data_IF_777566316443
#
_entry.id   IF_777566316443
#
_cell.length_a   1.000
_cell.length_b   1.000
_cell.length_c   1.000
_cell.angle_alpha   90.00
_cell.angle_beta   90.00
_cell.angle_gamma   90.00
#
_symmetry.space_group_name_H-M   'P 1'
#
loop_
_entity.id
_entity.type
_entity.pdbx_description
1 polymer ?
#
# COMPACT_ATOMS: atom_id res chain seq x y z
N UNK A 1 14.25 11.67 -18.72
CA UNK A 1 14.48 10.61 -17.93
C UNK A 1 13.44 9.51 -17.54
N UNK A 2 13.28 8.04 -17.34
CA UNK A 2 12.07 7.54 -17.08
C UNK A 2 11.68 7.68 -15.97
N UNK A 3 10.42 7.97 -16.17
CA UNK A 3 9.21 8.70 -14.81
C UNK A 3 8.56 7.86 -14.22
N UNK A 4 8.91 8.39 -12.82
CA UNK A 4 7.73 7.21 -11.66
C UNK A 4 6.85 7.56 -11.62
N UNK A 5 5.51 7.32 -11.98
CA UNK A 5 4.20 7.63 -11.55
C UNK A 5 3.62 7.66 -9.61
N UNK A 6 3.60 8.87 -8.84
CA UNK A 6 3.50 8.42 -7.34
C UNK A 6 1.80 7.96 -7.15
N UNK A 7 1.55 7.56 -6.43
CA UNK A 7 0.63 7.32 -5.79
C UNK A 7 -0.30 8.99 -5.74
N UNK A 8 -1.19 9.19 -6.47
CA UNK A 8 -2.11 10.11 -6.37
C UNK A 8 -2.79 10.58 -4.41
N UNK A 9 -3.23 9.26 -4.08
CA UNK A 9 -3.94 9.26 -2.63
C UNK A 9 -3.35 7.50 -2.37
N UNK A 10 -3.31 7.51 -0.83
CA UNK A 10 -3.06 6.39 -0.15
C UNK A 10 -4.14 6.24 0.59
N UNK A 11 -5.27 4.95 -0.14
CA UNK A 11 -6.40 4.64 0.43
C UNK A 11 -7.32 5.51 0.60
N UNK A 12 -7.57 6.49 -0.46
CA UNK A 12 -8.67 7.28 -0.58
C UNK A 12 -7.87 9.02 0.31
N UNK A 13 -6.69 8.67 0.63
CA UNK A 13 -6.28 9.75 1.67
C UNK A 13 -4.91 10.89 0.58
N UNK A 14 -5.38 11.75 0.71
CA UNK A 14 -4.41 12.68 -0.44
C UNK A 14 -3.02 13.31 1.22
N UNK A 15 -1.83 13.41 0.60
CA UNK A 15 -1.06 13.67 1.79
C UNK A 15 0.17 14.90 0.47
N UNK A 16 -0.37 16.23 0.86
CA UNK A 16 0.53 17.27 0.69
C UNK A 16 1.90 17.73 1.25
N UNK A 17 2.72 17.82 0.81
CA UNK A 17 4.53 18.62 1.25
C UNK A 17 4.87 19.65 0.72
N UNK A 18 4.25 20.37 1.82
CA UNK A 18 4.61 22.20 1.60
C UNK A 18 6.18 22.13 1.48
N UNK A 19 6.32 23.33 0.64
CA UNK A 19 8.02 23.41 -0.04
C UNK A 19 7.99 24.65 0.70
N UNK A 20 8.96 24.54 1.58
CA UNK A 20 9.68 25.69 2.05
C UNK A 20 10.42 26.61 1.14
N UNK A 21 11.06 26.18 -0.33
CA UNK A 21 11.61 27.09 -1.11
C UNK A 21 10.37 27.31 -2.23
N UNK A 22 9.91 28.17 -2.29
CA UNK A 22 9.17 28.53 -3.91
C UNK A 22 9.98 29.09 -4.72
N UNK A 23 9.48 28.87 -6.20
CA UNK A 23 10.28 30.08 -6.78
C UNK A 23 8.85 30.93 -7.48
N UNK A 24 8.67 32.29 -6.72
CA UNK A 24 8.26 32.52 -7.14
C UNK A 24 7.62 33.42 -8.41
N UNK A 25 8.71 33.48 -9.03
CA UNK A 25 8.63 34.03 -10.89
C UNK A 25 7.78 33.25 -11.43
N UNK A 26 7.48 32.04 -10.96
CA UNK A 26 7.05 30.54 -12.05
C UNK A 26 5.26 30.49 -10.83
N UNK A 27 5.35 30.62 -9.64
CA UNK A 27 4.29 31.02 -9.00
C UNK A 27 3.26 31.59 -9.63
N UNK A 28 3.70 32.98 -9.22
CA UNK A 28 2.58 34.07 -9.76
C UNK A 28 2.31 34.09 -11.27
N UNK A 29 3.08 33.76 -11.83
CA UNK A 29 2.30 33.51 -13.28
C UNK A 29 1.53 32.29 -13.79
N UNK A 30 0.99 31.97 -12.50
CA UNK A 30 0.27 30.43 -12.83
C UNK A 30 -1.69 31.04 -12.35
N UNK A 31 -2.37 30.89 -12.72
CA UNK A 31 -3.54 30.80 -12.39
C UNK A 31 -3.46 30.37 -10.94
N UNK A 32 -4.41 31.32 -9.73
CA UNK A 32 -4.29 30.18 -8.56
C UNK A 32 -5.55 30.54 -8.07
N UNK A 33 -6.41 29.87 -7.08
CA UNK A 33 -5.67 28.47 -6.60
C UNK A 33 -6.00 27.51 -7.88
N UNK A 34 -4.65 26.86 -8.38
CA UNK A 34 -4.50 25.86 -9.48
C UNK A 34 -3.88 24.66 -8.90
N UNK A 35 -3.98 23.38 -9.49
CA UNK A 35 -3.13 21.61 -9.69
C UNK A 35 -2.90 22.06 -10.94
N UNK A 36 -1.28 21.94 -10.30
CA UNK A 36 -0.68 21.30 -12.47
C UNK A 36 0.25 19.93 -12.06
N UNK A 37 0.32 19.70 -12.96
CA UNK A 37 1.38 18.31 -12.95
C UNK A 37 3.11 18.31 -12.88
N UNK A 38 3.43 17.90 -12.04
CA UNK A 38 4.94 18.51 -11.42
C UNK A 38 5.59 17.06 -11.30
N UNK A 39 7.45 17.38 -12.04
CA UNK A 39 7.99 16.31 -11.33
C UNK A 39 9.38 16.32 -10.51
N UNK A 40 9.84 15.33 -10.17
CA UNK A 40 10.58 16.01 -9.07
C UNK A 40 11.94 15.44 -9.77
N UNK A 41 13.04 16.00 -9.91
CA UNK A 41 14.07 15.73 -10.67
C UNK A 41 15.33 15.62 -9.30
N UNK A 42 15.90 14.90 -9.10
CA UNK A 42 17.25 14.88 -8.25
C UNK A 42 17.94 16.03 -8.45
N UNK A 43 18.25 16.78 -7.47
CA UNK A 43 19.45 17.92 -7.18
C UNK A 43 20.48 17.06 -6.59
N UNK A 44 21.48 16.41 -7.35
CA UNK A 44 22.86 15.77 -6.72
C UNK A 44 23.50 17.13 -6.39
N UNK A 45 23.69 18.05 -6.69
CA UNK A 45 24.34 19.32 -5.80
C UNK A 45 23.81 19.52 -3.98
N UNK A 46 22.43 19.39 -4.03
CA UNK A 46 21.98 19.83 -2.54
C UNK A 46 21.84 18.42 -2.33
N UNK A 47 21.40 17.50 -2.38
CA UNK A 47 20.70 16.43 -2.19
C UNK A 47 19.20 16.52 -2.06
N UNK A 48 18.77 17.43 -2.45
CA UNK A 48 16.85 17.67 -2.32
C UNK A 48 16.07 17.23 -3.71
N UNK A 49 15.54 17.18 -4.13
CA UNK A 49 14.53 17.51 -5.38
C UNK A 49 14.20 18.64 -5.72
N UNK A 50 14.51 19.02 -7.12
CA UNK A 50 14.02 19.80 -8.12
C UNK A 50 12.10 19.92 -8.47
N UNK A 51 11.27 20.27 -8.01
CA UNK A 51 9.73 20.48 -8.10
C UNK A 51 9.67 21.37 -9.84
N UNK A 52 9.15 20.35 -10.88
CA UNK A 52 8.97 21.56 -11.84
C UNK A 52 7.88 20.88 -13.07
N UNK A 53 6.86 22.06 -13.06
CA UNK A 53 5.86 22.26 -13.87
C UNK A 53 6.43 22.11 -15.38
N UNK A 54 5.40 22.12 -16.49
CA UNK A 54 5.47 22.51 -17.72
C UNK A 54 5.80 23.97 -17.88
N UNK A 55 5.37 25.03 -16.57
CA UNK A 55 5.44 26.20 -17.02
C UNK A 55 6.80 26.39 -16.12
N UNK A 56 7.40 25.68 -15.75
CA UNK A 56 9.15 26.27 -14.96
C UNK A 56 9.30 25.36 -14.13
N UNK A 57 10.01 26.15 -12.70
CA UNK A 57 10.07 25.29 -11.78
C UNK A 57 9.49 26.00 -10.99
N UNK A 58 9.11 24.96 -9.89
CA UNK A 58 8.07 25.81 -9.06
C UNK A 58 8.88 25.78 -7.55
N UNK A 59 9.57 25.09 -7.24
CA UNK A 59 10.63 25.05 -5.87
C UNK A 59 11.54 23.53 -5.96
N UNK A 60 11.53 23.94 -4.45
CA UNK A 60 12.76 22.96 -4.30
C UNK A 60 12.10 21.97 -3.10
N UNK A 61 12.48 20.88 -2.91
CA UNK A 61 12.46 19.86 -1.89
C UNK A 61 13.99 20.18 -1.11
N UNK A 62 14.40 20.35 -0.09
CA UNK A 62 15.44 20.31 0.46
C UNK A 62 15.77 18.74 0.69
N UNK A 63 17.14 18.68 1.42
CA UNK A 63 17.91 17.62 1.77
C UNK A 63 17.16 17.10 2.79
N UNK A 64 16.78 18.27 3.87
CA UNK A 64 15.81 18.02 5.32
C UNK A 64 14.43 17.79 4.90
N UNK A 65 13.79 18.71 4.38
CA UNK A 65 12.18 17.76 3.90
C UNK A 65 12.15 16.54 3.13
N UNK A 66 13.63 16.25 2.03
CA UNK A 66 13.82 14.78 1.66
C UNK A 66 14.21 13.48 2.86
N UNK A 67 14.54 14.37 3.70
CA UNK A 67 14.24 13.17 4.60
C UNK A 67 13.06 12.56 5.25
N UNK A 68 12.15 13.41 5.45
CA UNK A 68 10.76 12.69 5.54
C UNK A 68 10.24 11.91 4.49
N UNK A 69 11.02 11.61 3.48
CA UNK A 69 10.59 10.93 2.08
C UNK A 69 11.52 10.00 1.74
N UNK A 70 12.00 8.79 2.71
CA UNK A 70 13.20 8.18 2.60
C UNK A 70 13.31 7.28 1.35
N UNK A 71 12.27 6.75 1.09
CA UNK A 71 11.77 6.34 -0.52
C UNK A 71 12.08 6.75 -1.48
N UNK A 72 12.07 7.80 -1.50
CA UNK A 72 12.57 8.36 -2.65
C UNK A 72 14.10 8.46 -3.13
N UNK A 73 14.82 8.23 -2.66
CA UNK A 73 16.06 7.31 -2.92
C UNK A 73 16.56 6.46 -3.80
N UNK A 74 15.14 5.52 -3.50
CA UNK A 74 15.47 4.54 -4.71
C UNK A 74 15.24 5.32 -6.10
N UNK A 75 14.09 6.10 -6.51
CA UNK A 75 14.33 6.66 -7.46
C UNK A 75 15.19 7.37 -7.75
N UNK A 76 16.27 8.14 -7.26
CA UNK A 76 17.20 8.61 -7.16
C UNK A 76 18.35 7.85 -7.71
N UNK A 77 18.77 6.60 -7.13
CA UNK A 77 19.69 5.55 -7.18
C UNK A 77 19.32 4.83 -8.65
N UNK A 78 17.88 4.57 -8.54
CA UNK A 78 18.08 4.32 -10.04
C UNK A 78 18.01 5.08 -11.29
N UNK A 79 17.85 6.72 -11.34
CA UNK A 79 18.03 7.78 -12.24
C UNK A 79 16.96 8.13 -13.09
N UNK A 80 15.92 8.30 -11.96
CA UNK A 80 14.48 8.32 -12.31
C UNK A 80 14.10 9.39 -11.89
N UNK A 81 13.54 9.79 -12.24
CA UNK A 81 12.63 11.42 -11.72
C UNK A 81 10.87 10.48 -11.37
N UNK A 82 10.55 11.31 -10.55
CA UNK A 82 8.98 11.31 -9.97
C UNK A 82 7.88 12.31 -10.82
N UNK A 83 6.65 11.09 -11.18
CA UNK A 83 5.67 12.60 -11.72
C UNK A 83 5.15 12.76 -10.35
N UNK A 84 4.10 13.65 -10.31
CA UNK A 84 2.79 13.87 -9.00
C UNK A 84 1.95 15.18 -9.75
N UNK A 85 1.09 15.46 -8.68
CA UNK A 85 0.48 17.05 -8.96
C UNK A 85 1.32 17.57 -7.54
N UNK A 86 0.83 19.10 -7.98
CA UNK A 86 1.32 20.38 -7.21
C UNK A 86 0.05 21.14 -6.52
N UNK A 87 -0.70 21.50 -5.43
CA UNK A 87 -1.35 22.54 -4.96
C UNK A 87 -0.52 23.95 -5.44
N UNK A 88 -1.24 24.73 -6.22
CA UNK A 88 -0.43 26.29 -5.99
C UNK A 88 -1.25 27.18 -5.78
N UNK A 89 -1.04 27.61 -4.40
CA UNK A 89 -1.83 28.55 -4.13
C UNK A 89 -0.56 29.69 -3.78
N UNK A 90 -0.88 30.93 -4.80
CA UNK A 90 -0.19 32.41 -5.50
C UNK A 90 1.69 31.72 -4.76
N UNK A 91 1.94 32.47 -3.65
CA UNK A 91 3.43 31.77 -2.95
C UNK A 91 3.64 30.67 -2.79
N UNK A 92 2.90 29.76 -2.00
CA UNK A 92 2.65 28.68 -1.39
C UNK A 92 2.55 27.70 -2.49
N UNK A 93 2.92 26.37 -2.24
CA UNK A 93 3.42 25.06 -3.45
C UNK A 93 3.36 24.06 -2.77
N UNK A 94 2.16 23.00 -2.73
CA UNK A 94 1.99 21.77 -2.24
C UNK A 94 2.04 20.89 -2.91
N UNK A 95 3.51 19.84 -2.29
CA UNK A 95 3.14 18.44 -3.93
C UNK A 95 2.62 17.53 -2.92
N UNK A 96 1.79 16.52 -3.88
CA UNK A 96 1.46 15.30 -3.72
C UNK A 96 2.74 14.26 -3.75
N UNK A 97 3.12 14.63 -2.41
CA UNK A 97 4.18 12.82 -2.26
C UNK A 97 3.43 11.56 -1.57
N UNK A 98 2.15 12.34 -0.79
CA UNK A 98 1.93 10.92 -0.42
C UNK A 98 2.26 10.87 1.64
N UNK A 99 1.97 9.47 1.94
CA UNK A 99 2.17 9.17 3.43
C UNK A 99 3.75 8.10 3.02
N UNK A 100 4.84 8.73 3.91
CA UNK A 100 6.27 7.90 3.99
C UNK A 100 5.39 6.56 4.79
N UNK A 101 6.16 5.42 4.63
CA UNK A 101 7.17 5.28 3.42
C UNK A 101 6.37 4.21 2.17
N UNK A 102 5.02 4.98 2.09
CA UNK A 102 4.22 4.47 0.97
C UNK A 102 4.18 4.92 -0.57
N UNK A 103 5.66 5.80 -0.73
CA UNK A 103 5.72 6.26 -2.05
C UNK A 103 6.08 5.05 -3.04
N UNK A 104 6.81 4.18 -3.09
CA UNK A 104 7.32 3.44 -3.66
C UNK A 104 7.16 1.67 -3.49
N UNK A 105 6.42 1.17 -4.51
CA UNK A 105 6.22 -0.43 -3.87
C UNK A 105 7.71 -1.55 -3.65
N UNK A 106 7.59 -2.24 -3.35
CA UNK A 106 8.75 -2.79 -3.02
C UNK A 106 9.25 -3.81 -3.94
N UNK A 107 8.23 -4.41 -4.60
CA UNK A 107 8.65 -5.08 -5.43
C UNK A 107 7.33 -3.96 -7.28
N UNK A 108 8.06 -4.96 -8.35
CA UNK A 108 7.87 -4.17 -9.75
C UNK A 108 6.19 -4.31 -9.93
N UNK A 109 5.45 -4.11 -10.71
CA UNK A 109 4.36 -4.25 -11.06
C UNK A 109 4.70 -5.31 -12.26
N UNK A 110 3.60 -6.66 -11.52
CA UNK A 110 3.35 -7.51 -12.44
C UNK A 110 3.03 -7.12 -14.05
N UNK A 111 3.94 -8.15 -14.60
CA UNK A 111 4.18 -8.00 -16.18
C UNK A 111 2.35 -8.55 -16.72
N UNK A 112 2.62 -7.47 -18.38
CA UNK A 112 0.73 -7.85 -18.39
C UNK A 112 -0.47 -7.67 -17.65
N UNK A 113 0.07 -7.03 -16.65
CA UNK A 113 -1.37 -6.29 -15.49
C UNK A 113 -2.08 -5.31 -15.76
N UNK A 114 -3.07 -4.44 -15.73
CA UNK A 114 -4.00 -3.16 -16.17
C UNK A 114 -3.34 -3.05 -14.61
N UNK A 115 -2.88 -1.71 -14.13
CA UNK A 115 -3.23 -1.31 -12.97
C UNK A 115 -4.27 -0.48 -12.40
N UNK A 116 -5.26 -0.60 -11.12
CA UNK A 116 -6.19 -0.44 -10.46
C UNK A 116 -5.86 1.26 -9.98
N UNK A 117 -6.80 1.91 -10.52
CA UNK A 117 -6.21 3.34 -9.39
C UNK A 117 -7.05 3.01 -7.96
N UNK A 118 -6.03 3.37 -7.35
CA UNK A 118 -6.41 4.08 -5.58
C UNK A 118 -7.49 4.68 -5.23
N UNK A 119 -7.86 4.58 -4.03
CA UNK A 119 -9.02 5.90 -3.78
C UNK A 119 -10.22 4.91 -2.53
N UNK A 120 -9.99 3.60 -2.50
CA UNK A 120 -10.77 3.34 -1.19
C UNK A 120 -9.87 2.02 -0.75
N UNK A 121 -9.92 1.74 0.76
CA UNK A 121 -9.53 0.68 1.69
C UNK A 121 -9.89 -0.67 1.56
N UNK A 122 -10.03 -1.70 0.93
CA UNK A 122 -10.49 -3.21 1.14
C UNK A 122 -9.44 -3.79 2.01
N UNK A 123 -9.64 -4.28 2.95
CA UNK A 123 -8.78 -5.12 4.41
C UNK A 123 -9.02 -6.27 3.58
N UNK A 124 -7.51 -6.81 3.95
CA UNK A 124 -7.03 -8.31 3.67
C UNK A 124 -6.83 -9.24 4.36
N UNK A 125 -7.63 -10.41 4.69
CA UNK A 125 -7.27 -11.54 5.47
C UNK A 125 -6.12 -12.17 5.28
N UNK A 126 -5.07 -12.13 6.15
CA UNK A 126 -3.72 -12.64 5.79
C UNK A 126 -3.15 -13.70 6.69
N UNK A 127 -4.34 -14.01 7.21
CA UNK A 127 -4.52 -15.07 8.10
C UNK A 127 -4.53 -16.69 7.51
N UNK A 128 -5.03 -16.59 6.44
CA UNK A 128 -5.60 -17.98 6.00
C UNK A 128 -4.77 -18.16 4.93
N UNK A 129 -3.70 -17.68 4.45
CA UNK A 129 -2.74 -17.76 3.45
C UNK A 129 -1.59 -19.27 3.96
N UNK A 130 -1.28 -20.32 3.26
CA UNK A 130 -0.16 -21.08 3.21
C UNK A 130 1.25 -20.82 3.18
N UNK A 131 1.38 -19.81 2.20
CA UNK A 131 2.48 -18.89 1.39
C UNK A 131 3.54 -18.16 2.12
N UNK A 132 2.55 -17.16 2.74
CA UNK A 132 3.41 -15.94 3.40
C UNK A 132 2.57 -16.19 4.76
N UNK A 133 3.92 -15.85 5.94
CA UNK A 133 3.41 -16.18 7.25
C UNK A 133 3.56 -14.93 7.42
N UNK A 134 2.49 -14.41 9.11
CA UNK A 134 2.61 -13.35 9.07
C UNK A 134 3.58 -12.15 10.13
N UNK A 135 4.69 -13.14 10.14
CA UNK A 135 5.92 -12.81 10.93
C UNK A 135 6.67 -12.13 9.37
N UNK A 136 6.28 -12.73 8.75
CA UNK A 136 7.42 -11.88 6.95
C UNK A 136 6.03 -10.76 6.96
N UNK A 137 5.35 -10.72 7.17
CA UNK A 137 4.46 -9.67 6.83
C UNK A 137 4.67 -8.66 7.90
N UNK A 138 4.92 -8.82 9.00
CA UNK A 138 5.57 -7.51 10.23
C UNK A 138 7.15 -7.91 10.09
N UNK A 139 8.12 -7.94 9.62
CA UNK A 139 9.08 -8.13 8.68
C UNK A 139 9.52 -7.14 8.17
N UNK A 140 8.03 -6.51 6.81
CA UNK A 140 8.18 -5.85 6.03
C UNK A 140 7.81 -4.71 6.34
N UNK A 141 7.84 -4.05 7.95
CA UNK A 141 6.92 -2.88 8.39
C UNK A 141 6.07 -2.06 7.68
N UNK A 142 6.21 -1.39 7.63
CA UNK A 142 5.66 -0.30 6.73
C UNK A 142 5.94 -0.33 5.09
N UNK A 143 5.23 -0.61 4.55
CA UNK A 143 5.78 -0.81 2.94
C UNK A 143 4.28 -0.73 2.02
N UNK A 144 4.74 -0.46 0.78
CA UNK A 144 3.91 -0.31 -0.23
C UNK A 144 4.45 -1.81 -0.91
N UNK A 145 3.06 -2.31 -1.87
CA UNK A 145 3.14 -3.58 -2.77
C UNK A 145 2.77 -3.45 -3.65
N UNK A 146 2.72 -4.06 -4.73
CA UNK A 146 1.61 -4.31 -6.03
C UNK A 146 1.42 -5.65 -6.13
N UNK A 147 -0.05 -6.20 -5.75
CA UNK A 147 -0.81 -7.36 -5.91
C UNK A 147 -1.23 -7.81 -7.15
N UNK A 148 -1.19 -8.54 -7.18
CA UNK A 148 -2.38 -9.31 -8.38
C UNK A 148 -3.21 -9.84 -7.53
N UNK A 149 -4.85 -9.91 -8.40
CA UNK A 149 -6.04 -10.50 -7.82
C UNK A 149 -6.49 -11.59 -8.67
N UNK A 150 -6.76 -12.59 -8.32
CA UNK A 150 -7.41 -14.35 -8.60
C UNK A 150 -8.37 -14.10 -8.43
N UNK A 151 -9.96 -14.52 -9.34
CA UNK A 151 -10.72 -14.98 -8.54
C UNK A 151 -10.95 -16.47 -8.85
N UNK A 152 -10.74 -16.82 -7.72
CA UNK A 152 -10.77 -18.48 -7.41
C UNK A 152 -12.10 -19.10 -6.28
N UNK A 153 -13.21 -19.98 -7.68
CA UNK A 153 -14.48 -20.40 -6.86
C UNK A 153 -15.12 -19.20 -6.27
N UNK A 154 -15.53 -19.00 -5.24
CA UNK A 154 -16.20 -17.74 -4.79
C UNK A 154 -16.05 -16.44 -4.14
N UNK A 155 -14.70 -16.63 -4.37
CA UNK A 155 -13.67 -15.62 -3.53
C UNK A 155 -12.65 -15.12 -3.93
N UNK A 156 -11.90 -14.30 -4.01
CA UNK A 156 -10.84 -12.90 -4.95
C UNK A 156 -9.66 -13.16 -3.21
N UNK A 157 -8.62 -14.06 -4.24
CA UNK A 157 -7.27 -13.85 -3.52
C UNK A 157 -6.78 -13.04 -4.11
N UNK A 158 -5.39 -12.31 -3.45
CA UNK A 158 -4.41 -11.72 -4.25
C UNK A 158 -2.89 -12.36 -3.68
N UNK A 159 -2.13 -12.40 -4.64
CA UNK A 159 -0.67 -13.02 -4.84
C UNK A 159 0.22 -11.62 -4.59
N UNK A 160 1.39 -12.02 -4.08
CA UNK A 160 2.68 -10.86 -4.66
C UNK A 160 4.00 -11.73 -5.12
N UNK A 161 4.64 -11.82 -6.29
CA UNK A 161 5.21 -12.75 -6.64
C UNK A 161 5.28 -14.34 -6.64
N UNK A 162 3.89 -14.12 -7.31
CA UNK A 162 3.41 -15.99 -7.10
C UNK A 162 3.13 -16.61 -5.45
N UNK A 163 3.38 -16.13 -4.75
CA UNK A 163 3.06 -16.15 -3.18
C UNK A 163 1.00 -15.93 -3.27
N UNK A 164 0.32 -17.00 -2.38
CA UNK A 164 -0.75 -15.90 -2.01
C UNK A 164 -0.01 -15.05 -1.28
N UNK A 165 -0.80 -14.12 -0.92
CA UNK A 165 -0.53 -12.79 -0.11
C UNK A 165 -1.57 -13.27 1.32
N UNK A 166 -3.00 -13.25 0.48
CA UNK A 166 -4.23 -12.85 1.66
C UNK A 166 -5.74 -13.30 0.27
N UNK A 167 -6.49 -12.81 1.37
CA UNK A 167 -8.21 -13.11 1.25
C UNK A 167 -8.56 -11.82 1.32
N UNK A 168 -9.04 -11.04 -0.33
CA UNK A 168 -9.98 -10.02 -0.25
C UNK A 168 -11.09 -10.25 0.51
N UNK A 169 -11.68 -10.97 -0.18
CA UNK A 169 -13.46 -11.54 0.35
C UNK A 169 -14.18 -12.24 -0.50
N UNK A 170 -15.12 -12.38 -0.42
CA UNK A 170 -16.08 -13.46 -1.57
C UNK A 170 -16.44 -12.33 -2.58
N UNK A 171 -16.31 -13.03 -4.21
CA UNK A 171 -16.27 -12.44 -4.95
C UNK A 171 -17.93 -12.21 -5.26
N UNK A 172 -19.04 -11.85 -4.62
CA UNK A 172 -20.11 -11.46 -4.53
C UNK A 172 -19.91 -9.65 -4.14
N UNK A 173 -19.11 -9.79 -3.27
CA UNK A 173 -19.20 -8.25 -2.81
C UNK A 173 -18.02 -7.02 -3.48
N UNK A 174 -17.35 -8.03 -4.49
CA UNK A 174 -16.47 -7.14 -5.56
C UNK A 174 -17.24 -7.61 -7.02
N UNK A 175 -17.91 -6.86 -7.24
CA UNK A 175 -18.62 -7.31 -8.70
C UNK A 175 -17.98 -6.77 -9.97
N UNK A 176 -17.50 -5.69 -9.57
CA UNK A 176 -17.02 -4.77 -10.82
C UNK A 176 -15.66 -5.66 -11.16
N UNK A 177 -15.15 -5.79 -9.46
CA UNK A 177 -13.63 -6.37 -9.90
C UNK A 177 -13.57 -7.74 -10.80
N UNK A 178 -14.54 -8.76 -10.33
CA UNK A 178 -14.59 -9.84 -10.85
C UNK A 178 -14.65 -9.96 -12.54
N UNK A 179 -15.85 -8.57 -12.91
CA UNK A 179 -15.72 -8.44 -14.46
C UNK A 179 -14.75 -8.02 -15.48
N UNK A 180 -14.10 -7.23 -14.35
CA UNK A 180 -12.96 -6.72 -15.09
C UNK A 180 -11.62 -7.56 -15.13
N UNK A 181 -12.00 -8.60 -14.03
CA UNK A 181 -10.89 -9.71 -13.66
C UNK A 181 -11.29 -10.97 -15.15
N UNK A 182 -11.93 -11.07 -15.55
CA UNK A 182 -12.68 -11.77 -16.94
C UNK A 182 -12.07 -11.43 -18.48
N UNK A 183 -11.40 -9.85 -18.08
CA UNK A 183 -11.06 -9.50 -19.17
C UNK A 183 -9.67 -8.97 -19.37
N UNK A 184 -9.08 -9.10 -18.12
CA UNK A 184 -7.79 -8.94 -18.22
C UNK A 184 -6.99 -8.70 -17.19
N UNK A 185 -5.77 -9.64 -16.52
CA UNK A 185 -5.30 -9.26 -15.08
C UNK A 185 -5.19 -7.91 -14.77
N UNK A 186 -5.28 -8.35 -13.71
CA UNK A 186 -5.51 -6.76 -12.58
C UNK A 186 -4.40 -6.73 -11.57
N UNK A 187 -3.42 -5.59 -11.45
CA UNK A 187 -2.84 -5.34 -10.22
C UNK A 187 -3.23 -3.98 -9.40
N UNK A 188 -2.70 -3.56 -8.47
CA UNK A 188 -2.92 -3.05 -7.01
C UNK A 188 -2.47 -2.81 -6.54
N UNK A 189 -2.21 -1.08 -5.84
CA UNK A 189 -1.18 -0.94 -4.88
C UNK A 189 -1.47 -1.34 -3.45
N UNK A 190 -1.21 -2.62 -2.47
CA UNK A 190 -1.57 -2.72 -1.38
C UNK A 190 -0.51 -1.74 -0.53
N UNK A 191 -1.00 -1.60 0.44
CA UNK A 191 -0.18 -0.92 1.59
C UNK A 191 0.27 -1.92 2.58
N UNK A 192 0.71 -1.68 3.81
CA UNK A 192 1.03 -2.52 4.94
C UNK A 192 1.85 -1.62 5.84
N UNK A 193 1.14 -2.08 7.06
CA UNK A 193 1.54 -1.21 8.20
C UNK A 193 1.12 -2.06 9.50
N UNK A 194 2.00 -2.52 10.72
CA UNK A 194 1.75 -3.50 11.69
C UNK A 194 1.47 -4.31 11.44
N UNK A 195 1.89 -4.98 10.63
CA UNK A 195 1.04 -6.36 10.09
C UNK A 195 0.19 -6.72 9.43
N UNK A 196 -0.95 -5.41 8.85
CA UNK A 196 -1.99 -5.21 8.69
C UNK A 196 -1.75 -4.73 6.84
N UNK A 197 -3.03 -5.81 6.81
CA UNK A 197 -2.52 -5.20 5.06
C UNK A 197 -4.20 -4.88 4.24
N UNK A 198 -4.18 -3.46 3.80
CA UNK A 198 -5.20 -3.05 2.70
C UNK A 198 -4.84 -2.95 1.26
N UNK A 199 -5.55 -3.17 0.39
CA UNK A 199 -5.44 -2.91 -1.08
C UNK A 199 -6.34 -2.03 -1.11
N UNK A 200 -5.60 -0.91 -2.42
CA UNK A 200 -6.38 -0.06 -2.85
C UNK A 200 -7.10 0.46 -3.99
N UNK A 201 -8.36 0.44 -3.98
CA UNK A 201 -9.53 -0.44 -4.89
C UNK A 201 -9.88 1.66 -5.31
N UNK A 202 -10.23 1.31 -6.70
CA UNK A 202 -10.77 2.47 -7.32
C UNK A 202 -11.93 3.21 -6.64
N UNK A 203 -11.57 4.39 -6.10
CA UNK A 203 -13.13 5.24 -6.05
C UNK A 203 -14.28 5.62 -6.38
N UNK A 204 -13.64 6.16 -7.58
CA UNK A 204 -14.42 6.67 -8.94
C UNK A 204 -14.94 5.28 -10.54
N UNK A 205 -15.68 4.88 -10.43
CA UNK A 205 -15.70 4.08 -11.54
C UNK A 205 -15.79 4.84 -13.01
N UNK A 206 -15.51 5.92 -13.21
CA UNK A 206 -15.05 6.47 -14.37
C UNK A 206 -13.74 6.28 -14.45
N UNK A 207 -12.64 6.05 -13.44
CA UNK A 207 -11.46 6.34 -13.25
C UNK A 207 -11.19 5.07 -12.88
N UNK A 208 -11.00 4.22 -13.14
CA UNK A 208 -10.64 2.36 -12.99
C UNK A 208 -9.50 2.05 -12.82
N UNK A 209 -8.18 2.48 -13.83
CA UNK A 209 -7.31 2.34 -14.19
C UNK A 209 -6.46 3.70 -14.02
N UNK A 210 -4.99 3.17 -13.98
CA UNK A 210 -3.65 4.40 -13.88
C UNK A 210 -2.57 3.67 -14.82
N UNK A 211 -2.00 4.80 -15.00
CA UNK A 211 -0.75 4.23 -16.06
C UNK A 211 0.43 3.34 -15.13
N UNK A 212 0.70 2.33 -16.11
CA UNK A 212 1.65 1.21 -15.46
C UNK A 212 2.55 1.74 -15.10
N UNK A 213 3.14 1.18 -13.87
CA UNK A 213 4.65 1.60 -13.66
C UNK A 213 5.82 0.82 -14.22
N UNK A 214 6.68 2.14 -14.17
CA UNK A 214 7.94 1.52 -15.09
C UNK A 214 9.29 0.83 -13.76
N UNK A 215 9.85 -0.65 -14.01
CA UNK A 215 10.48 -1.10 -13.32
C UNK A 215 11.59 -0.43 -12.74
N UNK A 216 11.85 -0.49 -11.35
CA UNK A 216 13.16 -0.06 -10.91
C UNK A 216 14.19 -1.04 -10.96
N UNK A 217 15.27 -0.35 -12.30
CA UNK A 217 16.70 -0.86 -11.84
C UNK A 217 17.08 -1.18 -11.21
N UNK A 218 16.76 -1.36 -9.73
CA UNK A 218 18.07 -1.59 -8.57
C UNK A 218 17.91 -2.75 -8.10
N UNK A 219 19.17 -3.29 -7.75
CA UNK A 219 19.45 -4.55 -6.99
C UNK A 219 18.56 -5.29 -5.90
N UNK A 220 17.45 -4.07 -5.23
CA UNK A 220 16.37 -4.64 -4.65
C UNK A 220 15.46 -5.29 -5.27
N UNK A 221 15.35 -5.89 -6.31
CA UNK A 221 14.27 -6.92 -6.88
C UNK A 221 14.67 -7.70 -6.20
N UNK A 222 14.27 -8.25 -5.03
CA UNK A 222 14.45 -8.89 -4.04
C UNK A 222 12.89 -9.77 -3.97
N UNK A 223 12.82 -10.95 -4.40
CA UNK A 223 10.98 -11.14 -3.72
C UNK A 223 10.73 -10.65 -2.99
N UNK A 224 9.66 -9.88 -2.88
CA UNK A 224 8.63 -9.18 -1.09
C UNK A 224 8.94 -10.64 -0.08
N UNK A 225 8.53 -11.74 -0.36
CA UNK A 225 8.36 -12.69 -0.08
C UNK A 225 9.43 -13.82 -0.08
N UNK A 226 10.37 -14.69 0.19
CA UNK A 226 11.21 -15.26 0.03
C UNK A 226 10.43 -16.92 -0.26
N UNK A 227 10.61 -17.42 -0.83
CA UNK A 227 9.95 -18.62 -1.34
C UNK A 227 9.91 -19.80 -0.52
N UNK A 228 8.69 -19.58 0.24
CA UNK A 228 8.59 -21.22 1.82
C UNK A 228 9.19 -22.28 1.10
N UNK A 229 10.79 -22.92 1.98
CA UNK A 229 11.27 -23.93 2.03
C UNK A 229 10.21 -24.78 1.48
N UNK A 230 10.53 -25.73 0.65
CA UNK A 230 9.40 -26.73 0.84
C UNK A 230 9.43 -27.61 1.96
N UNK A 231 8.14 -27.57 2.45
CA UNK A 231 7.40 -28.05 3.56
C UNK A 231 8.16 -29.23 3.53
N UNK A 232 9.23 -29.80 4.92
CA UNK A 232 10.18 -31.30 5.23
C UNK A 232 8.94 -31.98 4.90
N UNK A 233 8.42 -32.60 3.61
CA UNK A 233 7.50 -33.69 3.42
C UNK A 233 7.94 -34.70 3.02
N UNK A 234 9.19 -34.36 1.67
CA UNK A 234 9.88 -35.80 1.01
C UNK A 234 11.14 -35.96 1.75
N UNK A 235 11.55 -35.59 3.03
CA UNK A 235 12.93 -36.00 3.48
C UNK A 235 12.60 -37.10 5.09
N UNK A 236 11.39 -36.98 5.21
CA UNK A 236 10.84 -37.12 6.78
C UNK A 236 11.02 -38.83 6.78
N UNK A 237 11.56 -39.69 5.39
CA UNK A 237 11.49 -41.03 5.55
C UNK A 237 12.86 -41.73 5.62
N UNK A 238 13.78 -40.84 6.09
CA UNK A 238 15.57 -40.94 5.81
C UNK A 238 15.68 -40.92 7.46
N UNK A 239 14.84 -40.30 8.36
CA UNK A 239 15.07 -39.47 9.68
C UNK A 239 14.67 -40.58 10.72
N UNK A 240 13.85 -41.53 10.75
CA UNK A 240 12.66 -42.09 11.38
C UNK A 240 13.64 -43.49 12.26
N UNK A 241 14.60 -43.01 12.86
CA UNK A 241 15.66 -43.87 13.77
C UNK A 241 15.43 -42.83 15.24
N UNK A 242 14.25 -42.82 15.81
CA UNK A 242 14.39 -42.46 16.88
C UNK A 242 13.49 -43.13 17.76
N UNK A 243 14.40 -43.81 18.80
CA UNK A 243 13.29 -44.47 19.79
C UNK A 243 12.40 -44.39 20.76
N UNK A 244 11.36 -45.30 20.95
CA UNK A 244 10.01 -44.63 21.58
C UNK A 244 10.07 -44.86 23.00
N UNK A 245 10.86 -44.14 23.77
CA UNK A 245 10.69 -43.82 25.03
C UNK A 245 10.79 -42.18 25.90
N UNK A 246 10.20 -41.56 25.17
CA UNK A 246 10.06 -40.24 26.17
C UNK A 246 8.46 -39.79 25.39
N UNK A 247 7.73 -40.40 26.43
CA UNK A 247 6.53 -39.48 27.58
C UNK A 247 6.76 -37.74 27.17
N UNK A 248 5.13 -37.55 26.74
CA UNK A 248 4.62 -36.92 27.70
C UNK A 248 3.52 -36.47 27.02
N UNK A 249 1.99 -36.12 26.84
CA UNK A 249 0.73 -35.23 26.74
C UNK A 249 0.83 -34.31 27.43
N UNK A 250 -0.06 -33.27 27.81
CA UNK A 250 -0.97 -32.96 26.91
C UNK A 250 -1.90 -31.70 26.73
N UNK A 251 -2.92 -31.02 26.56
CA UNK A 251 -4.19 -31.46 26.15
C UNK A 251 -5.09 -30.46 25.26
N UNK A 252 -6.24 -31.17 24.47
CA UNK A 252 -7.77 -30.37 23.58
C UNK A 252 -8.36 -29.32 24.24
N UNK A 253 -8.34 -28.24 23.32
CA UNK A 253 -9.68 -27.73 23.27
C UNK A 253 -10.06 -26.58 22.09
N UNK A 254 -10.38 -26.81 21.26
CA UNK A 254 -12.12 -26.78 20.70
C UNK A 254 -11.86 -25.04 19.88
N UNK A 255 -12.39 -25.40 18.57
CA UNK A 255 -12.90 -24.42 17.93
C UNK A 255 -14.08 -23.83 18.43
N UNK A 256 -15.02 -22.41 18.39
CA UNK A 256 -16.15 -22.01 17.17
C UNK A 256 -16.57 -20.99 18.64
N UNK A 257 -17.28 -19.45 17.54
CA UNK A 257 -17.71 -19.41 16.34
C UNK A 257 -18.19 -17.60 16.45
N UNK A 258 -17.74 -17.00 15.70
CA UNK A 258 -18.22 -15.43 15.21
C UNK A 258 -19.25 -15.39 14.24
N UNK A 259 -20.37 -14.54 14.42
CA UNK A 259 -21.43 -14.18 13.13
C UNK A 259 -21.30 -12.51 13.54
N UNK A 260 -21.46 -12.37 12.03
CA UNK A 260 -21.61 -11.29 11.54
C UNK A 260 -21.80 -10.04 11.42
N UNK A 261 -21.13 -9.31 10.50
CA UNK A 261 -21.50 -8.24 9.85
C UNK A 261 -20.99 -6.95 9.92
N UNK A 262 -19.89 -6.07 9.33
CA UNK A 262 -19.64 -4.71 9.24
C UNK A 262 -20.44 -4.30 8.27
N UNK A 263 -20.80 -2.88 8.89
CA UNK A 263 -21.42 -1.62 7.89
C UNK A 263 -20.04 -1.58 7.61
N UNK A 264 -20.02 -0.30 6.12
CA UNK A 264 -18.49 0.22 5.75
C UNK A 264 -18.30 1.52 6.51
N UNK A 265 -17.52 1.85 7.04
CA UNK A 265 -16.69 3.12 7.59
C UNK A 265 -16.60 4.07 6.57
N UNK A 266 -17.66 5.46 6.75
CA UNK A 266 -17.22 6.30 5.93
C UNK A 266 -15.75 7.32 6.74
N UNK A 267 -14.39 7.32 6.93
CA UNK A 267 -13.49 7.68 7.37
C UNK A 267 -13.00 9.70 6.70
N UNK A 268 -13.72 10.27 7.73
CA UNK A 268 -13.52 11.63 7.45
C UNK A 268 -12.21 11.67 8.26
N UNK A 269 -11.43 12.84 6.77
CA UNK A 269 -10.19 14.08 7.46
C UNK A 269 -9.54 13.38 8.57
N UNK A 270 -8.93 11.73 8.78
CA UNK A 270 -8.26 10.94 9.62
C UNK A 270 -6.57 10.79 8.86
N UNK A 271 -5.58 11.19 9.60
CA UNK A 271 -4.39 10.06 9.59
C UNK A 271 -4.54 8.94 8.79
N UNK A 272 -4.08 8.96 7.70
CA UNK A 272 -4.02 7.66 7.09
C UNK A 272 -3.67 6.42 8.04
N UNK A 273 -2.62 6.50 8.88
CA UNK A 273 -2.26 5.37 9.89
C UNK A 273 -3.38 5.32 10.80
N UNK A 274 -4.18 6.07 11.07
CA UNK A 274 -5.45 6.14 12.14
C UNK A 274 -6.66 5.38 10.79
N UNK A 275 -7.02 6.10 9.87
CA UNK A 275 -7.94 4.98 9.14
C UNK A 275 -6.90 3.82 8.78
N UNK A 276 -6.13 3.54 8.62
CA UNK A 276 -5.91 2.15 8.42
C UNK A 276 -6.03 1.43 10.33
N UNK A 277 -5.33 1.98 10.75
CA UNK A 277 -5.89 1.07 11.69
C UNK A 277 -7.79 0.80 12.63
N UNK A 278 -7.78 2.02 11.85
CA UNK A 278 -9.60 1.69 12.05
C UNK A 278 -10.31 0.95 11.17
N UNK A 279 -9.73 0.97 9.92
CA UNK A 279 -9.77 -0.30 9.18
C UNK A 279 -10.33 -1.52 10.32
N UNK A 280 -9.66 -2.01 11.37
CA UNK A 280 -9.17 -3.54 11.56
C UNK A 280 -9.22 -3.13 13.26
N UNK A 281 -9.91 -2.07 13.62
CA UNK A 281 -10.37 -1.75 14.74
C UNK A 281 -11.68 -2.37 15.18
N UNK A 282 -12.40 -3.40 15.86
CA UNK A 282 -13.24 -3.99 16.30
C UNK A 282 -13.78 -3.01 17.59
N UNK A 283 -15.08 -2.45 17.31
CA UNK A 283 -15.77 -1.15 18.33
C UNK A 283 -15.35 -1.48 19.83
N UNK A 284 -14.26 -1.12 20.28
CA UNK A 284 -14.09 -0.51 21.92
C UNK A 284 -14.50 0.51 22.30
N UNK A 285 -15.95 0.93 22.66
CA UNK A 285 -16.22 1.90 23.23
C UNK A 285 -17.61 1.69 24.65
N UNK A 286 -16.99 1.82 25.36
CA UNK A 286 -17.88 1.76 26.50
C UNK A 286 -18.41 1.04 27.45
N UNK A 287 -17.80 -0.60 27.36
CA UNK A 287 -18.89 -0.73 29.11
C UNK A 287 -18.18 0.05 30.29
N UNK A 288 -19.18 1.31 30.40
CA UNK A 288 -18.82 1.71 32.06
C UNK A 288 -19.73 2.38 32.14
N UNK A 289 -21.20 2.46 32.85
CA UNK A 289 -22.45 2.80 33.43
C UNK A 289 -22.83 1.73 34.35
N UNK A 290 -22.08 1.21 35.13
CA UNK A 290 -23.04 0.66 36.42
C UNK A 290 -23.39 1.41 37.65
N UNK A 291 -24.58 1.93 37.82
CA UNK A 291 -25.09 3.04 39.05
C UNK A 291 -25.70 4.27 38.95
N UNK A 292 -27.16 3.83 38.82
CA UNK A 292 -28.03 4.45 39.99
C UNK A 292 -29.28 3.67 39.93
N UNK A 293 -29.69 3.12 41.09
CA UNK A 293 -30.79 2.72 41.74
C UNK A 293 -32.15 2.89 41.04
N UNK A 294 -32.65 1.43 41.63
CA UNK A 294 -34.66 1.46 41.91
C UNK A 294 -34.73 2.11 43.37
N UNK A 295 -35.29 2.61 43.45
CA UNK A 295 -36.85 2.88 44.12
C UNK A 295 -36.87 4.53 44.22
#
# INVERSE_FOLDING_TARGET
>A
MPDYPLPANHLGVEHLAVLDFVCLSTTLSLPAPTQVPVTLEADNRTGGWRIRSMFGMLGWLTVQEAADFPDLERLRAAGMTASTTAEVYLDEVAVNLGLAPWHIARNDQPDNTVLLAGGVPAAVDTSMTSDVQQSQIEELGTASVFVEFHHIGDDIVITVDDAVFGLLGPAADYELLVQLLAQTPLAARAYIAEGLVAVDLPADPQQLFVASVPKLNSDTDATVFPASLPTTGELADELLSFDPTEYLEPPHATKNKSQRFFQTPKFDNQPATEAFEALFRTEQTDNDKDGEEYN
#
